data_IF_710210086553
#
_entry.id   IF_710210086553
#
_cell.length_a   1.000
_cell.length_b   1.000
_cell.length_c   1.000
_cell.angle_alpha   90.00
_cell.angle_beta   90.00
_cell.angle_gamma   90.00
#
_symmetry.space_group_name_H-M   'P 1'
#
loop_
_entity.id
_entity.type
_entity.pdbx_description
1 polymer ?
#
# COMPACT_ATOMS: atom_id res chain seq x y z
N UNK A 1 -56.78 -36.30 38.25
CA UNK A 1 -57.09 -34.91 37.81
C UNK A 1 -55.73 -34.27 37.69
N UNK A 2 -54.97 -34.49 36.63
CA UNK A 2 -53.97 -33.51 36.13
C UNK A 2 -53.39 -33.83 34.84
N UNK A 3 -53.77 -32.91 34.28
CA UNK A 3 -53.68 -32.74 32.60
C UNK A 3 -52.07 -32.36 32.41
N UNK A 4 -51.40 -32.55 32.15
CA UNK A 4 -49.64 -31.73 31.88
C UNK A 4 -49.96 -31.63 30.10
N UNK A 5 -49.88 -30.26 30.42
CA UNK A 5 -49.66 -28.87 29.69
C UNK A 5 -48.19 -29.53 28.47
N UNK A 6 -48.67 -29.83 27.57
CA UNK A 6 -47.65 -29.87 26.34
C UNK A 6 -47.35 -28.25 26.00
N UNK A 7 -46.44 -27.61 26.06
CA UNK A 7 -45.80 -26.44 25.48
C UNK A 7 -45.46 -26.95 24.20
N UNK A 8 -45.84 -25.97 23.08
CA UNK A 8 -45.69 -26.42 21.76
C UNK A 8 -44.06 -25.76 21.32
N UNK A 9 -42.67 -26.22 20.86
CA UNK A 9 -41.94 -25.78 20.29
C UNK A 9 -42.13 -24.75 19.81
N UNK A 10 -41.91 -23.73 19.79
CA UNK A 10 -42.23 -22.51 18.31
C UNK A 10 -41.09 -22.70 17.66
N UNK A 11 -41.25 -23.23 16.07
CA UNK A 11 -40.47 -23.28 15.33
C UNK A 11 -39.00 -21.93 15.49
N UNK A 12 -38.13 -22.29 15.36
CA UNK A 12 -36.73 -20.90 15.47
C UNK A 12 -36.57 -20.74 13.74
N UNK A 13 -37.08 -19.71 13.21
CA UNK A 13 -36.17 -19.37 11.74
C UNK A 13 -34.87 -18.96 11.80
N UNK A 14 -34.71 -20.26 10.53
CA UNK A 14 -33.23 -19.91 11.04
C UNK A 14 -33.45 -19.17 9.25
N UNK A 15 -32.92 -18.00 9.40
CA UNK A 15 -32.39 -17.06 8.86
C UNK A 15 -31.80 -17.46 7.71
N UNK A 16 -31.80 -17.86 6.27
CA UNK A 16 -30.51 -18.67 5.23
C UNK A 16 -29.29 -17.15 4.84
N UNK A 17 -28.44 -17.58 5.53
CA UNK A 17 -27.20 -16.58 5.10
C UNK A 17 -27.19 -16.70 3.29
N UNK A 18 -27.10 -16.06 2.78
CA UNK A 18 -26.32 -15.90 0.93
C UNK A 18 -25.25 -15.90 1.05
N UNK A 19 -24.91 -16.31 0.35
CA UNK A 19 -23.32 -16.38 -0.23
C UNK A 19 -23.33 -15.70 -1.49
N UNK A 20 -22.06 -15.54 -1.75
CA UNK A 20 -21.36 -14.25 -2.67
C UNK A 20 -21.74 -14.99 -3.74
N UNK A 21 -21.81 -14.30 -5.07
CA UNK A 21 -22.17 -15.12 -6.61
C UNK A 21 -20.68 -15.27 -7.29
N UNK A 22 -20.68 -15.51 -8.32
CA UNK A 22 -19.30 -15.41 -9.35
C UNK A 22 -19.62 -14.27 -10.41
N UNK A 23 -20.44 -13.73 -10.84
CA UNK A 23 -20.66 -12.40 -11.10
C UNK A 23 -20.29 -11.25 -10.16
N UNK A 24 -20.17 -11.34 -9.10
CA UNK A 24 -19.35 -10.17 -7.87
C UNK A 24 -18.04 -10.34 -7.74
N UNK A 25 -17.44 -11.69 -8.22
CA UNK A 25 -16.25 -11.81 -8.13
C UNK A 25 -15.62 -11.84 -9.42
N UNK A 26 -16.30 -11.72 -10.34
CA UNK A 26 -15.85 -11.06 -11.94
C UNK A 26 -15.61 -9.96 -11.55
N UNK A 27 -16.91 -8.80 -11.61
CA UNK A 27 -16.75 -7.49 -11.31
C UNK A 27 -15.82 -6.89 -10.72
N UNK A 28 -15.16 -7.41 -9.57
CA UNK A 28 -14.34 -7.17 -8.53
C UNK A 28 -12.95 -7.79 -9.26
N UNK A 29 -12.94 -8.91 -10.00
CA UNK A 29 -11.22 -8.79 -10.99
C UNK A 29 -11.45 -8.12 -11.76
N UNK A 30 -12.43 -7.58 -12.70
CA UNK A 30 -12.51 -6.62 -13.90
C UNK A 30 -11.91 -5.06 -13.14
N UNK A 31 -12.24 -5.03 -12.03
CA UNK A 31 -12.11 -3.21 -11.71
C UNK A 31 -10.71 -2.88 -11.18
N UNK A 32 -10.24 -4.34 -10.64
CA UNK A 32 -8.99 -4.52 -10.00
C UNK A 32 -8.02 -4.33 -11.59
N UNK A 33 -8.67 -5.25 -12.47
CA UNK A 33 -7.47 -5.19 -13.64
C UNK A 33 -7.10 -3.57 -14.37
N UNK A 34 -8.92 -3.10 -14.64
CA UNK A 34 -8.29 -1.79 -14.79
C UNK A 34 -7.53 -0.32 -13.98
N UNK A 35 -8.12 -1.04 -12.83
CA UNK A 35 -6.88 -0.40 -12.11
C UNK A 35 -5.66 -0.28 -11.91
N UNK A 36 -5.06 -1.94 -11.83
CA UNK A 36 -3.97 -1.84 -11.86
C UNK A 36 -3.18 -1.52 -13.46
N UNK A 37 -4.01 -1.87 -14.39
CA UNK A 37 -3.20 -0.85 -16.18
C UNK A 37 -2.54 0.61 -16.07
N UNK A 38 -3.40 1.19 -15.21
CA UNK A 38 -2.98 2.57 -15.14
C UNK A 38 -2.18 2.77 -13.91
N UNK A 39 -2.17 2.64 -12.86
CA UNK A 39 -1.19 2.72 -11.61
C UNK A 39 0.08 2.11 -12.00
N UNK A 40 0.37 1.04 -12.63
CA UNK A 40 1.62 0.31 -12.83
C UNK A 40 2.69 1.62 -13.59
N UNK A 41 1.92 1.67 -14.69
CA UNK A 41 3.02 2.46 -15.57
C UNK A 41 3.42 4.31 -14.76
N UNK A 42 2.63 4.52 -14.15
CA UNK A 42 2.62 5.46 -13.46
C UNK A 42 4.12 5.87 -11.90
N UNK A 43 3.67 4.55 -11.30
CA UNK A 43 4.90 4.62 -9.88
C UNK A 43 5.87 4.17 -10.85
N UNK A 44 6.57 3.17 -11.51
CA UNK A 44 7.84 3.11 -12.63
C UNK A 44 8.63 4.17 -13.00
N UNK A 45 7.68 5.41 -13.58
CA UNK A 45 8.23 6.22 -14.32
C UNK A 45 8.37 7.76 -13.00
N UNK A 46 8.54 7.29 -11.60
CA UNK A 46 8.56 8.31 -10.81
C UNK A 46 10.03 7.80 -10.29
N UNK A 47 9.79 6.24 -9.81
CA UNK A 47 11.18 5.71 -9.01
C UNK A 47 12.27 6.43 -9.94
N UNK A 48 12.43 6.40 -11.24
CA UNK A 48 13.26 7.01 -11.69
C UNK A 48 13.94 8.67 -11.34
N UNK A 49 13.14 9.18 -11.19
CA UNK A 49 12.97 10.88 -11.41
C UNK A 49 13.38 10.90 -9.72
N UNK A 50 12.83 10.23 -8.78
CA UNK A 50 13.66 9.94 -7.28
C UNK A 50 14.60 9.86 -7.19
N UNK A 51 15.68 8.92 -7.83
CA UNK A 51 16.88 8.49 -7.84
C UNK A 51 17.70 9.64 -8.48
N UNK A 52 17.22 10.64 -8.95
CA UNK A 52 17.81 11.62 -9.28
C UNK A 52 17.65 12.49 -8.82
N UNK A 53 16.40 12.94 -8.75
CA UNK A 53 16.50 13.88 -7.51
C UNK A 53 17.25 13.53 -6.04
N UNK A 54 17.50 12.00 -5.37
CA UNK A 54 17.99 11.57 -4.56
C UNK A 54 19.28 11.92 -5.03
N UNK A 55 19.76 11.94 -6.10
CA UNK A 55 21.33 11.69 -6.04
C UNK A 55 21.98 13.40 -6.64
N UNK A 56 20.97 14.28 -6.39
CA UNK A 56 21.22 15.81 -6.73
C UNK A 56 21.22 16.01 -5.41
N UNK A 57 20.51 15.70 -4.48
CA UNK A 57 20.63 16.05 -3.42
C UNK A 57 21.70 15.52 -2.21
N UNK A 58 21.93 14.24 -2.73
CA UNK A 58 23.69 13.68 -2.34
C UNK A 58 24.45 14.32 -2.53
N UNK A 59 24.37 14.90 -3.78
CA UNK A 59 26.00 15.92 -4.12
C UNK A 59 26.15 16.99 -3.71
N UNK A 60 24.68 17.65 -3.47
CA UNK A 60 24.90 18.62 -2.83
C UNK A 60 25.25 18.97 -0.94
N UNK A 61 25.32 17.61 -0.64
CA UNK A 61 25.11 17.57 0.88
C UNK A 61 26.59 17.11 0.69
N UNK A 62 27.38 16.44 -0.12
CA UNK A 62 28.55 16.11 -0.49
C UNK A 62 29.66 17.54 -0.84
N UNK A 63 29.04 18.87 -1.60
CA UNK A 63 29.68 19.56 -1.96
C UNK A 63 29.82 20.96 -0.81
N UNK A 64 28.84 20.52 0.48
CA UNK A 64 28.48 21.31 1.77
C UNK A 64 29.39 20.89 2.38
N UNK A 65 29.45 19.60 3.00
CA UNK A 65 30.85 18.93 3.86
C UNK A 65 31.98 19.19 3.51
N UNK A 66 32.40 19.15 2.06
CA UNK A 66 33.50 19.21 1.18
C UNK A 66 34.10 20.91 1.44
N UNK A 67 32.77 22.08 1.38
CA UNK A 67 33.16 23.33 1.62
C UNK A 67 33.38 24.24 2.79
N UNK A 68 32.80 23.63 3.92
CA UNK A 68 32.93 22.66 5.75
C UNK A 68 34.36 22.32 5.99
N UNK A 69 35.04 21.83 5.46
CA UNK A 69 35.83 21.08 5.46
C UNK A 69 37.16 21.75 4.93
N UNK A 70 37.11 22.63 3.95
CA UNK A 70 38.16 23.44 3.45
C UNK A 70 38.29 24.52 4.42
N UNK A 71 37.06 25.15 4.91
CA UNK A 71 36.82 26.45 5.59
C UNK A 71 37.82 25.84 6.97
N UNK A 72 37.70 24.78 7.04
CA UNK A 72 38.23 24.37 8.56
C UNK A 72 39.92 24.17 9.02
N UNK A 73 40.30 23.38 7.30
CA UNK A 73 41.37 22.59 7.20
C UNK A 73 42.23 23.36 5.88
N UNK A 74 41.93 24.77 5.05
CA UNK A 74 42.75 25.42 4.26
C UNK A 74 42.88 24.32 3.32
N UNK A 75 42.38 23.06 2.91
CA UNK A 75 42.24 22.17 1.84
C UNK A 75 41.39 21.45 1.70
N UNK A 76 41.09 20.51 0.68
CA UNK A 76 40.18 19.73 0.28
C UNK A 76 40.59 17.99 1.15
N UNK A 77 40.00 17.36 0.99
CA UNK A 77 40.03 15.93 1.69
C UNK A 77 40.88 15.27 0.45
N UNK A 78 42.01 14.30 0.48
CA UNK A 78 42.05 13.55 -0.31
C UNK A 78 41.70 12.25 -0.45
N UNK A 79 41.89 11.60 -1.46
CA UNK A 79 40.64 10.13 -2.01
C UNK A 79 41.46 8.94 -0.90
N UNK A 80 42.71 9.35 -0.36
CA UNK A 80 42.91 7.97 0.60
C UNK A 80 42.74 8.36 1.79
#
# INVERSE_FOLDING_TARGET
MSYITHEGSRPTSRTRSRGFTLIEIMVVMVIIGLLAAFIVPTVLGKVDEARVTKAKGDIQALEAALSLFYLDNSKYPTTE
#
